data_IF_786018128790
#
_entry.id   IF_786018128790
#
_cell.length_a   1.000
_cell.length_b   1.000
_cell.length_c   1.000
_cell.angle_alpha   90.00
_cell.angle_beta   90.00
_cell.angle_gamma   90.00
#
_symmetry.space_group_name_H-M   'P 1'
#
loop_
_entity.id
_entity.type
_entity.pdbx_description
1 polymer ?
#
# COMPACT_ATOMS: atom_id res chain seq x y z
N UNK A 1 -5.28 27.13 23.53
CA UNK A 1 -4.33 26.42 23.23
C UNK A 1 -4.64 25.56 22.25
N UNK A 2 -4.65 25.85 20.71
CA UNK A 2 -5.26 24.33 19.99
C UNK A 2 -3.85 23.48 19.67
N UNK A 3 -4.59 22.80 20.15
CA UNK A 3 -3.73 21.03 20.13
C UNK A 3 -3.09 21.29 18.87
N UNK A 4 -1.88 20.89 18.28
CA UNK A 4 -0.83 20.60 17.43
C UNK A 4 -1.91 19.41 17.17
N UNK A 5 -2.29 19.20 15.55
CA UNK A 5 -2.88 18.35 14.49
C UNK A 5 -1.19 16.95 14.63
N UNK A 6 -2.06 15.62 15.38
CA UNK A 6 -1.04 14.39 15.41
C UNK A 6 -0.77 14.10 13.95
N UNK A 7 0.71 14.14 13.03
CA UNK A 7 0.53 13.62 11.98
C UNK A 7 0.64 11.93 11.97
N UNK A 8 -0.52 11.31 12.23
CA UNK A 8 -0.49 9.72 11.82
C UNK A 8 0.44 9.65 10.54
N UNK A 9 1.05 8.17 10.81
CA UNK A 9 2.14 7.92 9.20
C UNK A 9 1.93 6.45 9.17
N UNK A 10 1.39 5.84 7.94
CA UNK A 10 1.51 4.36 8.04
C UNK A 10 2.31 4.13 6.44
N UNK A 11 3.40 3.49 7.00
CA UNK A 11 4.58 2.59 6.13
C UNK A 11 3.78 1.05 5.46
N UNK A 12 3.99 0.90 4.21
CA UNK A 12 3.61 -0.36 3.86
C UNK A 12 5.02 -0.54 3.13
N UNK A 13 5.46 -1.93 3.84
CA UNK A 13 6.62 -2.83 3.94
C UNK A 13 6.08 -3.91 3.17
N UNK A 14 6.60 -4.02 1.73
CA UNK A 14 6.59 -5.40 0.50
C UNK A 14 7.80 -5.86 0.52
N UNK A 15 9.17 -5.62 0.80
CA UNK A 15 9.96 -5.70 0.56
C UNK A 15 10.39 -6.91 1.36
N UNK A 16 11.64 -7.87 0.18
CA UNK A 16 11.88 -8.95 1.45
C UNK A 16 13.20 -7.87 2.62
N UNK A 17 13.46 -8.52 3.67
CA UNK A 17 14.37 -8.05 4.44
C UNK A 17 15.82 -8.49 3.67
N UNK A 18 16.33 -9.29 2.88
CA UNK A 18 17.50 -8.99 2.41
C UNK A 18 17.71 -8.28 0.95
N UNK A 19 16.49 -7.64 0.78
CA UNK A 19 16.82 -6.38 -0.40
C UNK A 19 17.58 -5.18 -0.03
N UNK A 20 17.98 -4.41 -0.57
CA UNK A 20 18.46 -3.25 -0.51
C UNK A 20 16.79 -2.25 -0.14
N UNK A 21 15.67 -2.32 -0.82
CA UNK A 21 14.60 -1.91 -0.14
C UNK A 21 14.16 -2.61 0.96
N UNK A 22 14.04 -3.33 1.21
CA UNK A 22 14.03 -3.90 2.90
C UNK A 22 14.55 -3.42 3.89
N UNK A 23 16.11 -3.35 4.01
CA UNK A 23 16.97 -2.56 4.76
C UNK A 23 16.44 -0.86 4.88
N UNK A 24 16.12 -0.32 3.48
CA UNK A 24 15.75 1.08 3.36
C UNK A 24 14.79 1.46 4.00
N UNK A 25 13.93 0.61 3.92
CA UNK A 25 12.47 0.75 4.77
C UNK A 25 12.64 1.09 6.07
N UNK A 26 13.67 0.05 6.96
CA UNK A 26 13.84 0.08 8.53
C UNK A 26 14.44 1.81 8.88
N UNK A 27 15.23 1.97 8.05
CA UNK A 27 15.96 3.52 7.94
C UNK A 27 14.80 4.28 7.90
N UNK A 28 13.98 4.60 7.02
CA UNK A 28 13.11 5.33 6.74
C UNK A 28 12.04 5.56 7.41
N UNK A 29 12.01 4.19 8.45
CA UNK A 29 11.37 4.23 9.98
C UNK A 29 11.73 4.48 11.24
N UNK A 30 13.14 4.60 11.17
CA UNK A 30 14.30 5.49 12.12
C UNK A 30 13.80 6.89 11.93
N UNK A 31 14.17 7.63 10.76
CA UNK A 31 13.91 9.06 10.54
C UNK A 31 12.86 9.40 10.71
N UNK A 32 11.53 8.56 10.29
CA UNK A 32 10.07 8.74 10.38
C UNK A 32 9.95 8.92 12.17
N UNK A 33 10.53 8.57 12.81
CA UNK A 33 10.59 8.86 14.39
C UNK A 33 11.13 10.37 14.72
N UNK A 34 12.40 9.97 14.32
CA UNK A 34 12.80 11.83 14.81
C UNK A 34 12.23 12.87 14.43
N UNK A 35 11.36 12.50 12.91
CA UNK A 35 10.66 13.78 12.69
C UNK A 35 8.70 14.11 12.94
N UNK A 36 8.26 12.77 12.98
CA UNK A 36 6.85 13.12 13.02
C UNK A 36 6.53 12.90 14.92
N UNK A 37 5.46 13.31 15.45
CA UNK A 37 4.89 13.48 16.50
C UNK A 37 3.82 12.55 16.56
N UNK A 38 2.95 11.87 16.07
CA UNK A 38 1.91 11.18 15.94
C UNK A 38 2.26 9.80 15.77
N UNK A 39 1.37 8.71 15.96
CA UNK A 39 1.58 7.19 15.73
C UNK A 39 1.75 6.86 14.48
N UNK A 40 2.83 6.03 14.41
CA UNK A 40 3.99 5.85 13.06
C UNK A 40 3.11 3.67 13.23
N UNK A 41 2.50 3.32 12.49
CA UNK A 41 1.94 1.98 11.36
C UNK A 41 2.70 1.80 10.99
N UNK A 42 3.86 0.54 10.87
CA UNK A 42 4.64 -0.53 9.28
C UNK A 42 3.65 -1.41 9.55
N UNK A 43 3.10 -1.62 8.58
CA UNK A 43 2.27 -2.73 7.75
C UNK A 43 2.87 -3.31 6.96
N UNK A 44 3.45 -4.84 7.38
CA UNK A 44 3.73 -5.62 6.67
C UNK A 44 3.26 -6.48 5.36
N UNK A 45 3.24 -6.73 4.39
CA UNK A 45 2.43 -7.11 3.57
C UNK A 45 3.56 -7.81 2.15
N UNK A 46 3.03 -9.03 1.46
CA UNK A 46 3.83 -9.43 0.59
C UNK A 46 4.89 -10.55 1.44
N UNK A 47 6.41 -9.72 0.70
CA UNK A 47 7.35 -10.35 0.82
C UNK A 47 8.25 -9.64 2.32
N UNK A 48 7.31 -8.43 2.20
CA UNK A 48 7.88 -7.89 3.52
C UNK A 48 7.46 -8.44 4.73
N UNK A 49 6.68 -9.41 4.88
CA UNK A 49 5.97 -9.98 6.15
C UNK A 49 7.67 -10.40 6.87
N UNK A 50 8.10 -11.18 6.03
CA UNK A 50 9.42 -11.85 6.23
C UNK A 50 10.14 -11.02 6.74
N UNK A 51 10.16 -9.48 7.71
CA UNK A 51 10.81 -8.56 8.50
C UNK A 51 10.86 -9.08 9.51
N UNK A 52 9.31 -10.15 10.18
CA UNK A 52 9.28 -9.80 11.53
C UNK A 52 9.25 -11.08 11.66
N UNK A 53 9.74 -12.20 10.85
CA UNK A 53 10.56 -13.42 11.23
C UNK A 53 12.26 -13.09 11.61
N UNK A 54 12.35 -14.13 12.75
CA UNK A 54 14.05 -14.10 12.88
C UNK A 54 15.25 -14.59 11.62
N UNK A 55 16.11 -13.82 11.31
CA UNK A 55 17.10 -12.61 12.66
C UNK A 55 16.53 -11.65 12.12
N UNK A 56 15.58 -11.21 11.31
CA UNK A 56 15.49 -9.99 10.73
C UNK A 56 14.17 -9.32 11.77
N UNK A 57 13.54 -9.83 12.51
CA UNK A 57 13.04 -8.77 13.58
C UNK A 57 13.57 -8.35 14.70
N UNK A 58 14.75 -8.48 14.88
CA UNK A 58 15.44 -7.87 15.81
C UNK A 58 16.07 -6.28 15.41
N UNK A 59 16.37 -6.50 14.42
CA UNK A 59 16.48 -4.64 13.61
C UNK A 59 14.99 -3.82 14.28
N UNK A 60 13.81 -4.26 13.94
CA UNK A 60 12.77 -3.73 14.71
C UNK A 60 12.54 -3.63 16.24
N UNK A 61 12.45 -4.69 16.82
CA UNK A 61 12.91 -5.03 18.21
C UNK A 61 13.95 -3.29 18.99
N UNK A 62 15.44 -3.35 18.42
CA UNK A 62 15.87 -2.24 19.01
C UNK A 62 14.91 -0.83 18.18
N UNK A 63 14.51 -0.29 17.75
CA UNK A 63 13.84 0.93 17.38
C UNK A 63 12.35 0.29 17.59
N UNK A 64 12.02 -0.06 18.57
CA UNK A 64 10.55 -0.02 19.19
C UNK A 64 10.33 1.07 20.41
N UNK A 65 9.34 1.78 19.94
CA UNK A 65 9.25 3.40 20.44
C UNK A 65 7.35 3.21 20.58
N UNK A 66 7.16 3.58 22.31
CA UNK A 66 5.64 3.42 22.12
C UNK A 66 4.61 4.20 21.43
N UNK A 67 4.94 4.89 20.35
CA UNK A 67 4.13 4.96 19.25
C UNK A 67 4.43 4.60 17.92
N UNK A 68 5.05 3.76 18.01
CA UNK A 68 5.19 2.72 16.79
C UNK A 68 4.68 0.97 16.74
N UNK A 69 3.99 0.55 16.05
CA UNK A 69 2.90 0.13 15.63
C UNK A 69 3.61 -0.83 14.50
N UNK A 70 3.75 -2.20 14.92
CA UNK A 70 4.15 -3.23 14.14
C UNK A 70 3.01 -4.44 13.67
N UNK A 71 2.09 -3.80 12.48
CA UNK A 71 1.21 -4.85 11.82
C UNK A 71 1.73 -5.89 10.85
N UNK A 72 1.65 -7.00 11.01
CA UNK A 72 1.81 -7.69 10.06
C UNK A 72 0.60 -8.37 8.83
N UNK A 73 0.35 -8.50 8.13
CA UNK A 73 -0.65 -9.23 7.18
C UNK A 73 -0.94 -10.71 7.84
N UNK A 74 -2.16 -11.16 7.95
CA UNK A 74 -1.87 -12.35 8.53
C UNK A 74 -2.18 -13.57 7.46
N UNK A 75 -2.86 -13.08 6.36
CA UNK A 75 -2.77 -14.31 4.88
C UNK A 75 -1.25 -14.21 4.57
N UNK A 76 -1.27 -12.96 4.14
CA UNK A 76 0.81 -13.04 3.64
C UNK A 76 1.76 -13.61 4.71
N UNK A 77 1.23 -13.56 5.83
CA UNK A 77 2.01 -14.73 7.10
C UNK A 77 2.01 -15.70 6.60
N UNK A 78 0.73 -15.79 7.18
CA UNK A 78 0.44 -17.93 6.97
C UNK A 78 1.01 -18.37 5.40
N UNK A 79 1.28 -17.87 4.57
CA UNK A 79 0.98 -18.36 2.88
C UNK A 79 3.21 -18.56 2.97
N UNK A 80 3.82 -17.98 3.89
CA UNK A 80 4.95 -17.79 3.84
C UNK A 80 5.81 -18.51 4.95
N UNK A 81 4.73 -18.69 6.47
CA UNK A 81 5.77 -19.50 7.40
C UNK A 81 4.27 -19.88 8.43
N UNK A 82 4.45 -20.82 8.77
CA UNK A 82 3.80 -21.67 9.96
C UNK A 82 4.61 -21.53 11.80
N UNK A 83 5.10 -20.19 11.75
CA UNK A 83 5.59 -19.77 12.93
C UNK A 83 4.80 -19.11 13.43
N UNK A 84 4.54 -18.81 14.67
CA UNK A 84 4.13 -18.06 15.62
C UNK A 84 5.07 -16.09 15.73
N UNK A 85 3.51 -15.28 15.22
CA UNK A 85 4.18 -14.02 15.18
C UNK A 85 4.57 -13.73 17.12
N UNK A 86 6.39 -13.45 16.97
CA UNK A 86 6.38 -12.70 18.18
C UNK A 86 6.33 -11.44 18.24
N UNK A 87 6.11 -11.23 19.35
CA UNK A 87 6.30 -9.49 19.87
C UNK A 87 7.43 -8.65 19.79
N UNK A 88 7.34 -7.42 19.08
CA UNK A 88 6.15 -7.09 19.68
C UNK A 88 5.45 -6.54 18.17
N UNK A 89 5.21 -7.88 17.18
CA UNK A 89 4.53 -7.96 16.26
C UNK A 89 2.66 -8.10 16.05
N UNK A 90 2.51 -7.83 15.72
CA UNK A 90 0.73 -7.43 15.72
C UNK A 90 0.35 -8.19 14.49
N UNK A 91 -0.57 -9.70 14.51
CA UNK A 91 -1.31 -9.98 13.28
C UNK A 91 -2.38 -8.84 13.03
N UNK A 92 -2.32 -8.60 11.57
CA UNK A 92 -3.81 -7.45 11.22
C UNK A 92 -4.01 -7.92 9.76
N UNK A 93 -4.94 -6.98 9.03
CA UNK A 93 -5.84 -7.86 7.90
C UNK A 93 -5.58 -6.31 6.86
N UNK A 94 -5.67 -6.31 5.57
CA UNK A 94 -5.82 -5.52 4.61
C UNK A 94 -6.99 -4.20 4.71
N UNK A 95 -7.80 -5.40 5.35
CA UNK A 95 -8.98 -4.36 5.57
C UNK A 95 -8.54 -3.01 6.40
N UNK A 96 -8.32 -3.62 7.86
CA UNK A 96 -7.64 -2.95 8.76
C UNK A 96 -6.77 -1.82 8.45
N UNK A 97 -6.01 -2.16 7.56
CA UNK A 97 -4.82 -1.40 6.85
C UNK A 97 -5.61 -0.15 6.24
N UNK A 98 -6.54 -0.47 5.35
CA UNK A 98 -7.70 0.43 4.69
C UNK A 98 -7.83 1.38 5.25
N UNK A 99 -8.97 0.63 6.85
CA UNK A 99 -9.54 1.30 7.46
C UNK A 99 -8.40 2.68 8.42
N UNK A 100 -7.79 2.21 8.72
CA UNK A 100 -6.69 3.12 9.44
C UNK A 100 -6.09 4.28 8.32
N UNK A 101 -5.59 3.96 6.70
CA UNK A 101 -5.95 5.25 5.95
C UNK A 101 -6.55 6.12 6.05
N UNK A 102 -7.60 5.22 5.84
CA UNK A 102 -9.01 6.18 5.69
C UNK A 102 -9.72 6.86 7.03
N UNK A 103 -8.78 6.46 8.16
CA UNK A 103 -9.08 7.33 9.34
C UNK A 103 -8.11 8.45 9.98
N UNK A 104 -7.04 8.43 9.41
CA UNK A 104 -5.45 9.12 9.65
C UNK A 104 -5.62 10.56 8.98
N UNK A 105 -6.32 10.27 7.65
CA UNK A 105 -6.70 11.74 6.83
C UNK A 105 -8.33 11.94 7.53
N UNK A 106 -8.10 13.08 8.83
CA UNK A 106 -9.47 13.89 8.77
C UNK A 106 -10.32 14.32 8.09
N UNK A 107 -11.18 13.91 7.67
CA UNK A 107 -12.43 14.54 7.10
C UNK A 107 -12.68 15.59 7.73
N UNK A 108 -12.21 17.03 8.38
CA UNK A 108 -12.88 17.39 8.92
C UNK A 108 -14.09 18.67 7.92
N UNK A 109 -14.99 17.93 7.41
CA UNK A 109 -15.62 18.88 6.21
C UNK A 109 -16.71 19.40 7.15
N UNK A 110 -16.81 20.05 8.18
CA UNK A 110 -17.97 20.93 8.56
C UNK A 110 -17.90 22.60 8.14
N UNK A 111 -16.58 22.67 7.00
CA UNK A 111 -16.98 23.76 6.49
C UNK A 111 -15.87 23.79 5.05
N UNK A 112 -15.75 22.78 3.90
CA UNK A 112 -15.69 22.88 2.66
C UNK A 112 -14.50 22.96 2.20
N UNK A 113 -13.77 22.66 2.89
CA UNK A 113 -12.52 22.89 1.76
C UNK A 113 -11.36 21.23 2.10
N UNK A 114 -11.95 20.15 1.76
CA UNK A 114 -11.84 19.34 2.04
C UNK A 114 -10.53 18.68 1.11
N UNK A 115 -10.05 17.88 2.06
CA UNK A 115 -8.72 16.90 1.85
C UNK A 115 -9.46 16.04 0.21
N UNK A 116 -8.93 16.23 -0.60
CA UNK A 116 -8.78 16.17 -2.17
C UNK A 116 -10.07 14.95 -2.09
N UNK A 117 -10.76 15.66 -2.68
CA UNK A 117 -12.19 14.22 -3.36
C UNK A 117 -11.87 12.60 -3.68
N UNK A 118 -11.02 12.84 -4.70
CA UNK A 118 -10.26 12.12 -5.15
C UNK A 118 -9.96 10.19 -4.84
N UNK A 119 -9.41 9.61 -5.46
CA UNK A 119 -9.02 8.27 -5.76
C UNK A 119 -7.84 8.30 -4.20
N UNK A 120 -7.56 6.75 -3.70
CA UNK A 120 -6.20 6.49 -3.63
C UNK A 120 -5.68 5.56 -4.23
N UNK A 121 -4.43 6.28 -4.82
CA UNK A 121 -4.19 5.79 -6.19
C UNK A 121 -2.90 4.67 -5.68
N UNK A 122 -2.90 3.36 -5.85
CA UNK A 122 -2.19 2.45 -5.79
C UNK A 122 -0.89 2.22 -7.20
N UNK A 123 0.21 2.48 -7.23
CA UNK A 123 0.96 2.51 -8.17
C UNK A 123 1.86 1.07 -8.07
N UNK A 124 1.79 0.28 -9.23
CA UNK A 124 2.71 -0.62 -9.29
C UNK A 124 3.06 -0.76 -10.82
N UNK A 125 4.55 -0.28 -9.86
CA UNK A 125 5.68 -0.06 -10.93
C UNK A 125 6.79 -1.55 -11.13
N UNK A 126 6.60 -2.67 -10.46
CA UNK A 126 7.30 -3.84 -10.51
C UNK A 126 6.28 -4.98 -11.33
N UNK A 127 7.43 -5.61 -12.34
CA UNK A 127 6.88 -6.33 -12.92
C UNK A 127 6.36 -7.81 -11.92
N UNK A 128 5.45 -8.54 -12.60
CA UNK A 128 4.43 -9.40 -11.59
C UNK A 128 5.39 -11.19 -11.67
N UNK A 129 6.04 -11.35 -10.47
CA UNK A 129 5.77 -12.23 -9.43
C UNK A 129 4.58 -13.46 -9.56
N UNK A 130 4.16 -14.44 -10.04
CA UNK A 130 2.85 -14.72 -9.46
C UNK A 130 2.25 -14.94 -8.01
N UNK A 131 3.02 -15.17 -7.15
CA UNK A 131 2.62 -14.76 -5.54
C UNK A 131 2.36 -13.25 -5.46
N UNK A 132 3.05 -12.21 -6.04
CA UNK A 132 2.86 -10.69 -5.72
C UNK A 132 1.98 -10.42 -6.28
N UNK A 133 1.46 -10.94 -7.55
CA UNK A 133 0.28 -10.47 -8.52
C UNK A 133 -0.93 -10.68 -7.75
N UNK A 134 -1.44 -11.72 -7.01
CA UNK A 134 -2.70 -11.85 -6.15
C UNK A 134 -2.58 -10.71 -5.23
N UNK A 135 -1.35 -10.84 -4.71
CA UNK A 135 -1.08 -10.11 -3.37
C UNK A 135 -1.65 -8.82 -3.87
N UNK A 136 -0.81 -7.90 -4.77
CA UNK A 136 -1.88 -6.64 -5.06
C UNK A 136 -2.91 -6.42 -5.28
N UNK A 137 -3.44 -7.76 -6.35
CA UNK A 137 -5.22 -7.29 -6.10
C UNK A 137 -5.78 -7.85 -5.05
N UNK A 138 -5.35 -8.44 -3.89
CA UNK A 138 -5.98 -8.75 -2.72
C UNK A 138 -5.92 -7.21 -1.56
N UNK A 139 -4.57 -6.41 -1.91
CA UNK A 139 -4.59 -4.96 -1.12
C UNK A 139 -5.69 -4.28 -1.96
N UNK A 140 -5.80 -4.17 -3.43
CA UNK A 140 -6.83 -3.39 -4.47
C UNK A 140 -8.10 -3.60 -3.56
N UNK A 141 -8.52 -5.02 -3.61
CA UNK A 141 -9.77 -5.19 -3.36
C UNK A 141 -10.23 -5.20 -1.61
N UNK A 142 -9.35 -5.13 -0.99
CA UNK A 142 -9.72 -4.76 -0.04
C UNK A 142 -9.56 -2.86 0.96
N UNK A 143 -9.39 -2.63 0.13
CA UNK A 143 -10.07 -1.20 0.21
C UNK A 143 -10.91 -0.93 -0.74
N UNK A 144 -11.34 -1.99 -1.69
CA UNK A 144 -12.72 -1.79 -2.74
C UNK A 144 -14.11 -1.64 -1.57
N UNK A 145 -13.67 -3.39 -1.27
CA UNK A 145 -14.84 -3.57 -0.32
C UNK A 145 -15.19 -3.02 1.24
N UNK A 146 -14.16 -1.58 1.31
CA UNK A 146 -14.76 -0.47 2.29
C UNK A 146 -15.12 1.02 1.59
N UNK A 147 -15.71 0.60 0.07
CA UNK A 147 -16.31 1.20 -0.74
C UNK A 147 -15.52 2.85 -0.55
N UNK A 148 -13.99 2.10 -0.66
CA UNK A 148 -12.88 3.64 -1.45
C UNK A 148 -12.88 3.42 -2.28
N UNK A 149 -12.86 4.77 -3.10
CA UNK A 149 -12.67 5.55 -3.81
C UNK A 149 -11.06 4.83 -4.55
N UNK A 150 -10.60 3.72 -5.37
CA UNK A 150 -9.18 3.25 -5.85
C UNK A 150 -9.39 3.30 -7.44
N UNK A 151 -7.84 3.88 -7.55
CA UNK A 151 -7.55 3.89 -8.77
C UNK A 151 -5.86 3.21 -8.88
N UNK A 152 -6.25 2.31 -9.83
CA UNK A 152 -4.59 1.36 -9.41
C UNK A 152 -4.18 1.93 -10.75
N UNK A 153 -2.60 2.46 -10.89
CA UNK A 153 -2.01 2.83 -11.98
C UNK A 153 -0.75 1.91 -12.61
N UNK A 154 -1.07 1.10 -13.22
CA UNK A 154 0.55 0.15 -13.77
C UNK A 154 1.32 1.53 -14.40
N UNK A 155 2.80 1.03 -14.28
CA UNK A 155 3.88 1.83 -14.80
C UNK A 155 5.22 1.24 -15.18
N UNK A 156 5.59 1.33 -16.25
CA UNK A 156 7.04 0.60 -16.08
C UNK A 156 6.61 -1.21 -16.40
N UNK A 157 7.76 -1.38 -15.53
CA UNK A 157 7.67 -2.79 -15.41
C UNK A 157 5.85 -3.47 -14.91
N UNK A 158 5.57 -2.77 -14.18
CA UNK A 158 4.18 -3.08 -13.60
C UNK A 158 3.09 -3.26 -14.78
N UNK A 159 3.64 -2.70 -16.06
CA UNK A 159 2.65 -3.05 -17.04
C UNK A 159 2.61 -5.03 -17.72
N UNK A 160 3.28 -5.18 -17.33
CA UNK A 160 3.12 -6.68 -17.12
C UNK A 160 1.77 -7.55 -16.77
N UNK A 161 1.76 -6.65 -15.85
CA UNK A 161 0.11 -7.09 -14.78
C UNK A 161 -0.27 -7.58 -15.92
N UNK A 162 -1.29 -6.43 -16.38
CA UNK A 162 -1.96 -6.40 -17.33
C UNK A 162 -1.64 -7.50 -19.21
N UNK A 163 -0.95 -8.35 -18.91
CA UNK A 163 -0.67 -9.31 -20.34
C UNK A 163 -0.96 -10.38 -20.50
N UNK A 164 -1.50 -10.96 -20.98
CA UNK A 164 -1.99 -12.51 -20.90
C UNK A 164 -3.35 -12.89 -19.97
N UNK A 165 -2.88 -14.01 -19.29
CA UNK A 165 -4.00 -14.61 -18.78
C UNK A 165 -3.86 -13.39 -16.98
N UNK A 166 -3.07 -13.12 -16.52
CA UNK A 166 -2.90 -11.79 -15.47
C UNK A 166 -4.14 -10.88 -15.63
N UNK A 167 -4.24 -10.59 -16.97
CA UNK A 167 -5.08 -9.03 -17.14
C UNK A 167 -6.61 -9.11 -16.90
N UNK A 168 -6.88 -10.79 -16.40
CA UNK A 168 -8.55 -11.16 -16.25
C UNK A 168 -8.86 -10.68 -15.01
N UNK A 169 -8.23 -10.64 -13.90
CA UNK A 169 -8.46 -10.45 -12.35
C UNK A 169 -8.67 -8.90 -12.46
N UNK A 170 -7.45 -8.38 -12.80
CA UNK A 170 -7.80 -6.71 -13.49
C UNK A 170 -8.83 -6.44 -13.72
N UNK A 171 -9.16 -6.91 -15.27
CA UNK A 171 -10.28 -6.97 -15.51
C UNK A 171 -11.43 -6.59 -14.91
N UNK A 172 -11.68 -7.96 -14.02
CA UNK A 172 -13.26 -8.15 -13.05
C UNK A 172 -13.30 -6.46 -12.16
N UNK A 173 -12.09 -5.77 -11.82
CA UNK A 173 -12.30 -4.54 -11.18
C UNK A 173 -12.22 -3.52 -11.80
N UNK A 174 -12.50 -3.24 -13.02
CA UNK A 174 -12.99 -2.26 -13.94
C UNK A 174 -14.71 -3.33 -14.30
N UNK A 175 -15.07 -3.54 -14.58
CA UNK A 175 -16.03 -4.56 -15.11
C UNK A 175 -17.55 -4.33 -13.92
N UNK A 176 -16.74 -4.56 -12.50
CA UNK A 176 -17.67 -4.36 -11.31
C UNK A 176 -17.60 -3.31 -11.11
N UNK A 177 -16.95 -2.18 -11.37
CA UNK A 177 -16.71 -0.87 -10.90
C UNK A 177 -15.95 -1.37 -9.43
N UNK A 178 -15.11 -1.44 -9.10
CA UNK A 178 -14.49 -1.68 -7.95
C UNK A 178 -13.23 -0.83 -8.28
N UNK A 179 -13.07 -0.71 -8.92
CA UNK A 179 -11.27 0.40 -8.61
C UNK A 179 -11.25 0.55 -10.21
N UNK A 180 -10.91 2.22 -10.95
CA UNK A 180 -10.12 2.44 -11.98
C UNK A 180 -8.87 2.00 -12.31
N UNK A 181 -8.91 1.40 -13.09
CA UNK A 181 -7.41 1.06 -14.07
C UNK A 181 -6.74 1.91 -15.35
N UNK A 182 -5.44 2.08 -14.69
CA UNK A 182 -4.83 3.19 -15.77
C UNK A 182 -3.57 2.63 -15.91
N UNK A 183 -2.76 2.87 -17.12
CA UNK A 183 -1.12 2.70 -17.69
C UNK A 183 -0.11 3.36 -18.16
N UNK A 184 0.58 3.88 -17.77
CA UNK A 184 1.38 4.86 -18.10
C UNK A 184 2.51 4.24 -19.11
N UNK A 185 1.95 4.01 -20.35
CA UNK A 185 3.39 3.30 -21.14
C UNK A 185 2.52 3.27 -22.52
N UNK A 186 3.58 3.49 -23.77
CA UNK A 186 3.29 3.22 -24.93
C UNK A 186 2.76 1.70 -25.65
N UNK A 187 2.46 0.50 -24.35
CA UNK A 187 2.25 -0.76 -25.24
C UNK A 187 0.34 -0.59 -25.02
N UNK A 188 -0.22 -0.31 -25.64
CA UNK A 188 -1.69 -0.74 -25.59
C UNK A 188 -2.16 -2.20 -24.96
N UNK A 189 -2.80 -1.94 -23.82
CA UNK A 189 -3.16 -3.44 -23.52
C UNK A 189 -4.73 -3.78 -23.81
N UNK A 190 -5.29 -4.98 -24.95
CA UNK A 190 -5.89 -4.94 -25.70
C UNK A 190 -7.28 -5.42 -24.82
N UNK A 191 -6.50 -6.25 -23.33
CA UNK A 191 -7.88 -6.50 -22.09
C UNK A 191 -8.07 -6.54 -21.50
N UNK A 192 -8.54 -4.95 -21.36
CA UNK A 192 -8.88 -4.11 -20.18
C UNK A 192 -9.54 -2.94 -20.72
N UNK A 193 -10.40 -2.26 -20.26
CA UNK A 193 -11.30 -0.90 -20.53
C UNK A 193 -9.81 -0.51 -19.80
N UNK A 194 -8.86 -0.53 -19.59
CA UNK A 194 -7.78 0.37 -19.00
C UNK A 194 -7.61 1.76 -19.41
N UNK A 195 -7.20 2.90 -18.87
CA UNK A 195 -7.42 4.27 -19.86
C UNK A 195 -5.92 4.30 -19.94
N UNK A 196 -5.11 4.49 -20.91
CA UNK A 196 -3.70 4.86 -21.30
C UNK A 196 -3.80 6.39 -20.69
N UNK A 197 -2.75 6.74 -19.33
CA UNK A 197 -2.41 8.12 -19.34
C UNK A 197 -1.07 8.51 -19.50
N UNK A 198 -1.45 9.70 -20.13
CA UNK A 198 0.05 11.03 -20.75
C UNK A 198 0.67 11.22 -19.31
N UNK A 199 1.80 11.30 -19.19
CA UNK A 199 2.12 12.14 -17.94
C UNK A 199 1.87 12.94 -17.02
N UNK A 200 1.32 14.21 -17.93
CA UNK A 200 0.86 15.21 -17.54
C UNK A 200 -0.66 14.77 -16.55
N UNK A 201 -1.29 13.25 -17.13
CA UNK A 201 -2.40 13.23 -16.20
C UNK A 201 -2.13 12.32 -15.65
N UNK A 202 -0.72 11.37 -15.39
CA UNK A 202 -0.46 11.26 -14.67
C UNK A 202 -0.16 11.70 -13.29
N UNK A 203 0.29 12.84 -13.39
CA UNK A 203 0.54 14.30 -12.57
C UNK A 203 -0.58 14.64 -11.87
N UNK A 204 -1.90 14.94 -13.09
CA UNK A 204 -2.71 15.39 -12.00
C UNK A 204 -3.92 14.39 -11.45
N UNK A 205 -3.52 13.22 -11.63
CA UNK A 205 -4.59 12.10 -10.66
C UNK A 205 -3.70 12.15 -9.51
N UNK A 206 -2.33 12.15 -9.34
CA UNK A 206 -1.64 12.01 -8.05
C UNK A 206 -1.79 13.13 -7.06
N UNK A 207 -1.96 14.44 -8.02
CA UNK A 207 -2.27 15.83 -6.75
C UNK A 207 -3.53 16.00 -6.62
N UNK A 208 -5.11 15.24 -7.51
CA UNK A 208 -5.80 15.21 -7.14
C UNK A 208 -6.52 14.23 -6.17
N UNK A 209 -4.88 13.07 -5.89
CA UNK A 209 -5.50 11.78 -4.98
C UNK A 209 -5.51 12.28 -3.50
N UNK A 210 -6.71 10.97 -2.77
CA UNK A 210 -6.58 11.48 -1.27
C UNK A 210 -4.75 11.04 -1.15
N UNK A 211 -4.27 10.40 -1.32
CA UNK A 211 -2.79 10.00 -1.28
C UNK A 211 -2.45 8.50 -2.09
N UNK A 212 -1.45 8.39 -2.28
CA UNK A 212 -0.37 6.92 -3.21
C UNK A 212 0.12 6.12 -2.01
N UNK A 213 0.09 4.76 -2.66
CA UNK A 213 1.17 3.81 -2.24
C UNK A 213 1.43 3.28 -3.63
N UNK A 214 2.67 3.31 -3.31
CA UNK A 214 3.69 3.03 -4.24
C UNK A 214 4.30 1.10 -3.97
N UNK A 215 4.41 0.32 -5.17
CA UNK A 215 4.41 -1.07 -4.66
C UNK A 215 5.07 -1.36 -6.19
#
# INVERSE_FOLDING_TARGET
MQAMPQDNTIVLTRSAPDTSAGRAGVERVVDLLERVTGEIVVFFHGDGVMQASAPYSDRWRRIQAPRLSLEVCSAAWQRRTDDTLDEPFERSSLVWFWHRLARGFRFDDEQGAGVGAGPWVVIVASAPTDPDSQEVLELVLAGASLELPIAVLFSGAGCEHLVGEKVRAWRQLVDFSLADVFYCGATRVPDIEAVALEPARVHALLEGSRGAIRL
#
